data_IF_938349642450
#
_entry.id   IF_938349642450
#
_cell.length_a   1.000
_cell.length_b   1.000
_cell.length_c   1.000
_cell.angle_alpha   90.00
_cell.angle_beta   90.00
_cell.angle_gamma   90.00
#
_symmetry.space_group_name_H-M   'P 1'
#
loop_
_entity.id
_entity.type
_entity.pdbx_description
1 polymer ?
#
# COMPACT_ATOMS: atom_id res chain seq x y z
N UNK A 1 16.30 11.39 -15.90
CA UNK A 1 15.16 12.20 -15.71
C UNK A 1 14.84 10.88 -14.03
N UNK A 2 14.60 11.48 -13.41
CA UNK A 2 14.81 10.63 -11.67
C UNK A 2 13.24 10.97 -11.66
N UNK A 3 12.74 9.74 -11.32
CA UNK A 3 11.15 9.49 -10.58
C UNK A 3 10.95 10.67 -9.27
N UNK A 4 10.10 10.91 -9.10
CA UNK A 4 9.64 11.67 -7.93
C UNK A 4 8.01 11.18 -7.13
N UNK A 5 8.43 11.09 -5.82
CA UNK A 5 7.14 10.99 -5.13
C UNK A 5 6.91 12.03 -3.68
N UNK A 6 5.91 12.49 -3.85
CA UNK A 6 5.80 13.25 -2.87
C UNK A 6 4.47 13.27 -1.87
N UNK A 7 4.72 12.73 -0.01
CA UNK A 7 3.99 12.21 0.69
C UNK A 7 3.11 13.42 0.58
N UNK A 8 1.78 13.34 0.67
CA UNK A 8 0.82 14.14 1.49
C UNK A 8 0.69 14.13 3.15
N UNK A 9 0.27 15.42 3.85
CA UNK A 9 0.37 15.34 5.03
C UNK A 9 -0.88 14.20 5.75
N UNK A 10 -0.11 13.90 6.96
CA UNK A 10 -0.24 12.56 7.63
C UNK A 10 -0.62 11.62 7.39
N UNK A 11 0.51 11.74 6.30
CA UNK A 11 0.68 10.29 5.62
C UNK A 11 -0.76 9.78 5.04
N UNK A 12 -1.48 10.35 4.33
CA UNK A 12 -2.93 10.02 3.80
C UNK A 12 -2.73 9.63 2.53
N UNK A 13 -1.42 9.55 2.12
CA UNK A 13 -1.52 9.47 0.14
C UNK A 13 0.05 10.12 0.11
N UNK A 14 0.17 9.81 -1.02
CA UNK A 14 1.32 10.70 -2.01
C UNK A 14 0.86 10.74 -3.43
N UNK A 15 1.49 11.42 -4.39
CA UNK A 15 1.54 12.42 -5.38
C UNK A 15 2.60 11.17 -5.97
N UNK A 16 3.10 11.42 -7.02
CA UNK A 16 3.71 10.51 -8.17
C UNK A 16 3.62 10.72 -9.33
N UNK A 17 5.72 10.99 -10.09
CA UNK A 17 6.08 11.32 -11.24
C UNK A 17 6.87 10.25 -11.57
N UNK A 18 6.47 9.33 -12.79
CA UNK A 18 7.26 8.79 -12.89
C UNK A 18 7.60 8.53 -14.55
N UNK A 19 9.15 9.17 -15.01
CA UNK A 19 8.97 9.68 -16.36
C UNK A 19 9.17 8.15 -16.86
N UNK A 20 8.93 8.12 -18.69
CA UNK A 20 8.56 6.93 -19.85
C UNK A 20 9.59 7.10 -20.60
N UNK A 21 10.17 8.33 -21.00
CA UNK A 21 10.99 8.77 -21.86
C UNK A 21 10.13 9.46 -22.85
N UNK A 22 10.58 9.98 -24.26
CA UNK A 22 9.84 10.32 -25.53
C UNK A 22 9.03 11.44 -25.04
N UNK A 23 9.25 12.14 -23.93
CA UNK A 23 8.40 12.99 -23.32
C UNK A 23 7.01 12.97 -22.77
N UNK A 24 7.13 11.50 -22.06
CA UNK A 24 6.18 10.58 -21.70
C UNK A 24 6.04 10.64 -20.56
N UNK A 25 5.28 10.49 -19.29
CA UNK A 25 5.27 10.46 -17.98
C UNK A 25 3.88 10.14 -17.47
N UNK A 26 4.24 8.98 -16.53
CA UNK A 26 2.97 8.28 -15.18
C UNK A 26 2.98 9.14 -14.79
N UNK A 27 1.65 10.08 -14.27
CA UNK A 27 1.44 10.77 -13.47
C UNK A 27 0.35 10.60 -12.46
N UNK A 28 0.38 10.43 -10.94
CA UNK A 28 -0.90 10.23 -10.76
C UNK A 28 -0.59 10.69 -9.02
N UNK A 29 -1.54 10.28 -8.35
CA UNK A 29 -1.75 10.52 -6.92
C UNK A 29 -3.27 9.36 -6.12
N UNK A 30 -2.51 8.95 -5.49
CA UNK A 30 -3.44 8.31 -4.53
C UNK A 30 -3.81 8.63 -3.10
N UNK A 31 -5.38 8.98 -2.39
CA UNK A 31 -5.23 9.30 -1.00
C UNK A 31 -6.60 9.20 -0.22
N UNK A 32 -6.48 9.15 0.84
CA UNK A 32 -7.80 8.68 2.02
C UNK A 32 -8.67 10.34 2.35
N UNK A 33 -7.79 11.55 1.16
CA UNK A 33 -8.58 12.52 1.48
C UNK A 33 -9.22 13.26 0.66
N UNK A 34 -9.25 13.09 -0.34
CA UNK A 34 -9.35 13.63 -1.77
C UNK A 34 -8.08 14.29 -2.23
N UNK A 35 -7.31 14.78 -1.77
CA UNK A 35 -5.88 15.62 -2.32
C UNK A 35 -5.49 15.35 -3.65
N UNK A 36 -5.35 14.39 -4.13
CA UNK A 36 -5.11 13.66 -5.42
C UNK A 36 -5.57 15.13 -6.55
N UNK A 37 -6.78 15.35 -6.53
CA UNK A 37 -6.96 15.98 -7.59
C UNK A 37 -6.64 17.65 -7.40
N UNK A 38 -6.24 17.75 -6.40
CA UNK A 38 -5.57 19.47 -6.42
C UNK A 38 -4.20 19.08 -5.99
N UNK A 39 -3.51 18.16 -5.82
CA UNK A 39 -2.26 18.32 -6.44
C UNK A 39 -1.87 17.88 -7.90
N UNK A 40 -2.26 17.24 -8.89
CA UNK A 40 -2.43 16.86 -9.55
C UNK A 40 -2.75 18.11 -10.50
N UNK A 41 -3.62 18.61 -10.07
CA UNK A 41 -3.98 19.56 -11.24
C UNK A 41 -3.21 21.03 -10.71
N UNK A 42 -2.13 21.15 -9.38
CA UNK A 42 -0.62 22.13 -9.05
C UNK A 42 0.17 21.62 -9.53
N UNK A 43 0.16 20.43 -10.39
CA UNK A 43 1.18 19.99 -11.00
C UNK A 43 1.89 20.35 -12.42
N UNK A 44 0.22 20.05 -13.32
CA UNK A 44 0.24 20.47 -14.58
C UNK A 44 -0.27 22.21 -14.70
N UNK A 45 -0.89 22.85 -13.55
CA UNK A 45 -0.50 24.34 -13.68
C UNK A 45 0.97 24.68 -13.31
N UNK A 46 2.08 24.24 -13.03
CA UNK A 46 3.19 24.51 -13.04
C UNK A 46 3.88 23.64 -14.12
N UNK A 47 3.96 23.00 -14.37
CA UNK A 47 4.90 21.99 -15.45
C UNK A 47 4.01 22.17 -17.22
N UNK A 48 2.56 22.33 -17.16
CA UNK A 48 1.90 22.09 -18.29
C UNK A 48 1.73 20.45 -18.86
N UNK A 49 2.04 20.79 -19.55
CA UNK A 49 1.61 19.07 -20.47
C UNK A 49 -0.07 18.74 -21.10
N UNK A 50 0.22 17.37 -21.72
CA UNK A 50 -1.13 17.73 -22.24
C UNK A 50 -1.11 15.85 -22.02
N UNK A 51 -2.55 16.00 -21.13
CA UNK A 51 -2.84 14.44 -21.32
C UNK A 51 -3.49 13.71 -22.04
N UNK A 52 -3.00 12.49 -22.08
CA UNK A 52 -3.18 11.63 -23.39
C UNK A 52 -4.18 10.09 -22.71
N UNK A 53 -4.08 10.16 -21.43
CA UNK A 53 -5.00 8.72 -20.73
C UNK A 53 -5.36 9.24 -19.37
N UNK A 54 -6.41 9.13 -19.02
CA UNK A 54 -7.03 9.08 -17.70
C UNK A 54 -7.41 7.54 -17.01
N UNK A 55 -6.25 7.27 -15.95
CA UNK A 55 -7.48 6.00 -15.43
C UNK A 55 -7.49 6.32 -13.91
N UNK A 56 -8.09 5.49 -12.93
CA UNK A 56 -8.58 6.03 -11.50
C UNK A 56 -9.45 4.48 -11.19
N UNK A 57 -8.64 4.02 -9.89
CA UNK A 57 -9.73 2.75 -9.27
C UNK A 57 -9.37 2.82 -7.81
N UNK A 58 -10.53 2.78 -7.14
CA UNK A 58 -10.10 2.30 -5.88
C UNK A 58 -9.44 1.58 -5.41
N UNK A 59 -8.69 1.12 -4.69
CA UNK A 59 -7.88 -0.01 -4.16
C UNK A 59 -8.08 -0.26 -2.77
N UNK A 60 -8.25 -1.26 -2.10
CA UNK A 60 -8.85 -2.27 -0.80
C UNK A 60 -7.32 -2.12 -0.30
N UNK A 61 -7.29 -0.91 0.94
CA UNK A 61 -6.37 -1.17 1.95
C UNK A 61 -6.36 -1.70 3.24
N UNK A 62 -8.12 -2.24 3.66
CA UNK A 62 -7.97 -3.00 4.20
C UNK A 62 -7.18 -4.16 4.48
N UNK A 63 -6.26 -4.59 5.68
CA UNK A 63 -5.70 -5.62 5.83
C UNK A 63 -6.48 -7.08 5.54
N UNK A 64 -5.96 -8.21 5.77
CA UNK A 64 -6.38 -9.28 5.79
C UNK A 64 -7.77 -9.68 6.97
N UNK A 65 -6.90 -9.49 7.93
CA UNK A 65 -7.53 -9.83 8.99
C UNK A 65 -8.73 -8.93 9.47
N UNK A 66 -9.09 -8.01 8.93
CA UNK A 66 -10.12 -7.22 8.09
C UNK A 66 -11.13 -7.83 6.91
N UNK A 67 -10.71 -8.75 6.24
CA UNK A 67 -11.41 -9.32 5.30
C UNK A 67 -11.39 -10.13 5.18
N UNK A 68 -11.80 -11.25 6.55
CA UNK A 68 -12.24 -12.60 6.59
C UNK A 68 -14.09 -12.63 6.85
N UNK A 69 -14.39 -13.86 6.28
CA UNK A 69 -13.52 -14.62 6.19
C UNK A 69 -13.17 -15.33 4.42
N UNK A 70 -12.13 -15.68 4.00
CA UNK A 70 -11.09 -15.47 2.55
C UNK A 70 -12.00 -16.85 1.70
N UNK A 71 -12.63 -17.51 2.14
CA UNK A 71 -13.23 -18.67 1.14
C UNK A 71 -15.09 -18.19 1.79
N UNK A 72 -15.81 -19.25 0.71
CA UNK A 72 -16.88 -19.06 0.98
C UNK A 72 -17.24 -19.95 -0.31
N UNK A 73 -17.79 -21.61 0.53
CA UNK A 73 -18.46 -22.42 -0.29
C UNK A 73 -16.64 -22.76 -1.28
N UNK A 74 -16.57 -23.00 -2.51
CA UNK A 74 -15.97 -23.26 -3.38
C UNK A 74 -15.13 -22.17 -4.31
N UNK A 75 -15.66 -20.73 -3.20
CA UNK A 75 -14.61 -19.40 -3.67
C UNK A 75 -13.84 -19.18 -3.13
N UNK A 76 -13.09 -18.94 -3.59
CA UNK A 76 -12.00 -18.64 -2.03
C UNK A 76 -11.40 -17.15 -3.47
N UNK A 77 -11.08 -16.45 -2.35
CA UNK A 77 -10.37 -14.75 -2.12
C UNK A 77 -8.85 -15.18 -2.02
N UNK A 78 -8.19 -14.07 -3.06
CA UNK A 78 -6.91 -14.42 -3.49
C UNK A 78 -6.40 -12.65 -3.21
N UNK A 79 -5.03 -12.02 -3.00
CA UNK A 79 -4.56 -10.98 -3.12
C UNK A 79 -5.37 -9.96 -2.65
N UNK A 80 -5.69 -8.57 -3.32
CA UNK A 80 -6.49 -7.71 -3.09
C UNK A 80 -7.93 -7.83 -2.68
N UNK A 81 -8.22 -9.00 -3.03
CA UNK A 81 -9.56 -9.19 -2.45
C UNK A 81 -9.99 -9.43 -1.33
N UNK A 82 -8.81 -9.80 -0.50
CA UNK A 82 -8.53 -10.18 0.58
C UNK A 82 -7.47 -9.07 1.35
N UNK A 83 -7.54 -8.31 1.04
CA UNK A 83 -6.72 -7.23 1.56
C UNK A 83 -4.79 -7.44 1.61
N UNK A 84 -4.35 -7.87 1.02
CA UNK A 84 -2.99 -8.23 0.69
C UNK A 84 -1.98 -7.01 0.21
N UNK A 85 -3.01 -5.70 0.00
CA UNK A 85 -2.48 -4.62 -0.54
C UNK A 85 -1.61 -3.99 0.83
N UNK A 86 0.13 -3.52 0.53
CA UNK A 86 0.95 -2.93 1.73
C UNK A 86 0.31 -1.44 2.07
N UNK A 87 -0.68 -1.00 3.23
CA UNK A 87 -1.22 0.01 3.33
C UNK A 87 -0.31 1.45 3.28
N UNK A 88 0.73 1.60 3.41
CA UNK A 88 1.67 2.43 3.44
C UNK A 88 1.85 2.91 1.68
N UNK A 89 2.16 2.01 1.13
CA UNK A 89 2.53 2.66 -0.37
C UNK A 89 1.43 2.33 -1.19
N UNK A 90 0.26 1.41 -1.05
CA UNK A 90 -0.48 0.54 -1.98
C UNK A 90 -0.10 -0.18 -2.69
N UNK A 91 1.26 -0.82 -2.71
CA UNK A 91 1.26 -1.82 -3.54
C UNK A 91 1.23 -3.26 -2.97
N UNK A 92 0.59 -3.53 -4.42
CA UNK A 92 -0.66 -4.89 -4.32
C UNK A 92 -0.08 -5.78 -5.59
N UNK A 93 1.01 -5.82 -5.93
CA UNK A 93 1.79 -6.66 -7.00
C UNK A 93 1.99 -7.69 -6.62
N UNK A 94 3.30 -7.67 -6.06
CA UNK A 94 3.73 -8.17 -5.04
C UNK A 94 3.40 -8.98 -3.99
N UNK A 95 2.97 -8.54 -3.21
CA UNK A 95 1.84 -9.02 -2.28
C UNK A 95 1.10 -10.22 -2.73
N UNK A 96 0.00 -10.06 -3.69
CA UNK A 96 -0.77 -10.43 -4.55
C UNK A 96 -0.11 -11.35 -5.07
N UNK A 97 0.70 -11.35 -5.75
CA UNK A 97 1.86 -13.07 -6.05
C UNK A 97 1.92 -13.67 -5.24
N UNK A 98 2.57 -13.47 -3.88
CA UNK A 98 2.94 -14.30 -2.73
C UNK A 98 1.20 -14.79 -1.75
N UNK A 99 0.41 -13.89 -2.27
CA UNK A 99 -1.25 -14.51 -1.66
C UNK A 99 -1.20 -15.87 -2.47
N UNK A 100 -1.06 -15.58 -4.25
CA UNK A 100 -1.21 -16.68 -5.13
C UNK A 100 -0.25 -17.89 -4.69
N UNK A 101 0.83 -17.97 -4.11
CA UNK A 101 1.76 -19.00 -4.10
C UNK A 101 1.31 -19.54 -2.63
N UNK A 102 1.12 -18.94 -1.49
CA UNK A 102 0.55 -19.25 -0.21
C UNK A 102 -0.97 -20.14 -0.62
N UNK A 103 -1.79 -19.92 -1.20
CA UNK A 103 -2.88 -20.45 -2.12
C UNK A 103 -2.90 -21.77 -2.67
N UNK A 104 -1.60 -21.73 -3.68
CA UNK A 104 -1.64 -22.89 -4.56
C UNK A 104 -0.71 -24.03 -3.60
N UNK A 105 0.28 -23.43 -2.69
CA UNK A 105 0.81 -24.26 -1.67
C UNK A 105 -0.34 -25.09 -0.51
N UNK A 106 -1.34 -24.37 -0.62
CA UNK A 106 -2.86 -24.94 0.44
C UNK A 106 -3.97 -25.35 -0.74
N UNK A 107 -3.71 -25.59 -1.58
CA UNK A 107 -4.99 -26.34 -2.41
C UNK A 107 -5.46 -27.08 -1.82
N UNK A 108 -6.78 -27.46 -1.95
CA UNK A 108 -7.71 -28.44 -0.78
C UNK A 108 -7.66 -27.93 0.45
N UNK A 109 -7.19 -26.82 0.65
CA UNK A 109 -7.41 -26.90 2.46
C UNK A 109 -7.43 -25.03 2.70
N UNK A 110 -8.41 -24.69 2.81
CA UNK A 110 -8.84 -23.39 2.98
C UNK A 110 -8.58 -22.87 4.33
N UNK A 111 -8.64 -23.14 5.34
CA UNK A 111 -8.33 -23.42 6.74
C UNK A 111 -6.97 -23.30 6.99
N UNK A 112 -5.92 -24.27 6.22
CA UNK A 112 -4.39 -23.68 6.74
C UNK A 112 -4.16 -22.66 5.50
N UNK A 113 -4.68 -22.32 4.40
CA UNK A 113 -4.55 -21.20 3.44
C UNK A 113 -4.65 -20.19 3.99
N UNK A 114 -5.84 -20.01 5.11
CA UNK A 114 -6.31 -18.51 5.93
C UNK A 114 -5.06 -18.24 7.13
N UNK A 115 -5.08 -19.23 7.91
CA UNK A 115 -4.01 -19.10 9.11
C UNK A 115 -3.08 -18.72 8.22
N UNK A 116 -2.24 -19.41 7.20
CA UNK A 116 -0.83 -18.78 6.62
C UNK A 116 -0.87 -17.27 6.28
N UNK A 117 -2.15 -16.72 5.23
CA UNK A 117 -2.13 -15.59 5.61
C UNK A 117 -1.99 -14.68 6.38
N UNK A 118 -3.04 -15.24 7.38
CA UNK A 118 -2.82 -13.94 8.33
C UNK A 118 -1.33 -13.80 8.88
N UNK A 119 -1.17 -15.15 9.21
CA UNK A 119 0.59 -15.06 9.58
C UNK A 119 1.71 -14.02 8.80
N UNK A 120 1.66 -14.51 7.73
CA UNK A 120 2.14 -13.49 6.68
C UNK A 120 2.27 -12.24 6.18
N UNK A 121 0.78 -11.83 6.15
CA UNK A 121 0.41 -10.94 6.18
C UNK A 121 0.32 -9.90 7.65
N UNK A 122 0.32 -10.66 8.88
CA UNK A 122 0.53 -9.85 10.27
C UNK A 122 0.58 -8.32 10.15
N UNK A 123 1.93 -7.75 9.52
CA UNK A 123 2.16 -6.93 9.62
C UNK A 123 1.84 -5.14 9.53
N UNK A 124 0.57 -6.12 8.27
CA UNK A 124 -0.03 -4.72 7.41
C UNK A 124 -1.01 -4.18 8.41
N UNK A 125 -1.47 -5.16 9.59
CA UNK A 125 -2.25 -4.63 10.01
C UNK A 125 -2.03 -3.78 10.84
N UNK A 126 -0.56 -3.85 11.73
CA UNK A 126 0.33 -2.52 12.74
C UNK A 126 0.52 -1.55 11.25
N UNK A 127 0.69 -1.61 10.11
CA UNK A 127 0.91 -0.35 9.09
C UNK A 127 -0.47 0.24 9.03
N UNK A 128 -1.36 -0.43 8.95
CA UNK A 128 -3.48 0.44 8.81
C UNK A 128 -3.35 0.76 9.84
N UNK A 129 -3.25 -0.14 11.08
CA UNK A 129 -3.22 1.01 12.36
C UNK A 129 -2.32 2.33 12.76
N UNK A 130 -1.51 1.80 12.15
CA UNK A 130 -0.72 3.23 12.42
C UNK A 130 -0.96 4.12 11.56
N UNK A 131 -1.52 3.92 10.22
CA UNK A 131 -1.85 4.88 9.59
C UNK A 131 -3.04 5.42 9.96
N UNK A 132 -4.08 4.53 9.88
CA UNK A 132 -5.41 5.08 10.84
C UNK A 132 -5.55 6.14 11.51
N UNK A 133 -4.59 5.71 12.94
CA UNK A 133 -4.45 6.74 14.20
C UNK A 133 -3.87 8.12 13.70
N UNK A 134 -3.31 8.06 12.74
CA UNK A 134 -2.58 9.27 12.06
C UNK A 134 -3.66 10.23 11.10
N UNK A 135 -4.85 9.78 10.48
CA UNK A 135 -5.72 10.27 10.28
C UNK A 135 -7.08 10.64 10.61
N UNK A 136 -6.85 9.97 11.97
CA UNK A 136 -8.01 10.51 13.26
C UNK A 136 -7.08 11.50 14.11
N UNK A 137 -6.42 11.91 14.10
CA UNK A 137 -5.35 12.60 14.71
C UNK A 137 -5.79 11.64 16.60
N UNK A 138 -5.08 10.59 16.23
CA UNK A 138 -4.92 9.56 17.25
C UNK A 138 -3.48 9.01 17.63
N UNK A 139 -2.67 9.50 16.97
CA UNK A 139 -1.39 8.88 17.13
C UNK A 139 -0.72 9.46 18.45
N UNK A 140 -0.56 8.53 19.06
CA UNK A 140 0.77 8.47 20.12
C UNK A 140 1.98 7.80 20.02
N UNK A 141 2.73 8.42 20.27
CA UNK A 141 4.23 7.70 20.15
C UNK A 141 4.77 7.00 20.94
N UNK A 142 4.40 7.33 22.52
CA UNK A 142 4.51 6.22 23.42
C UNK A 142 3.39 4.58 23.36
N UNK A 143 2.43 5.05 23.27
CA UNK A 143 1.42 3.79 22.93
C UNK A 143 1.81 2.56 21.60
N UNK A 144 2.31 3.13 20.73
CA UNK A 144 2.95 2.97 19.01
C UNK A 144 3.90 2.54 19.28
N UNK A 145 4.72 2.41 19.67
CA UNK A 145 6.48 2.53 19.61
C UNK A 145 6.62 0.90 19.07
N UNK A 146 5.96 -0.37 19.95
CA UNK A 146 5.95 -1.70 19.53
C UNK A 146 5.94 -1.84 18.28
N UNK A 147 5.07 -1.15 17.84
CA UNK A 147 4.43 -1.00 16.43
C UNK A 147 5.06 -0.49 15.46
N UNK A 148 5.50 0.66 15.88
CA UNK A 148 6.56 1.50 14.92
C UNK A 148 7.72 0.67 14.28
N UNK A 149 8.30 0.36 15.88
CA UNK A 149 9.81 -1.10 15.54
C UNK A 149 9.35 -2.07 14.93
N UNK A 150 8.43 -2.55 14.74
CA UNK A 150 7.92 -3.55 14.16
C UNK A 150 7.99 -3.30 12.45
N UNK A 151 7.23 -2.23 12.25
CA UNK A 151 6.84 -1.40 11.17
C UNK A 151 8.11 -1.31 10.29
N UNK A 152 9.63 -0.79 11.18
CA UNK A 152 10.27 0.05 10.87
C UNK A 152 11.40 -1.69 10.31
N UNK A 153 11.64 -2.44 10.91
CA UNK A 153 12.11 -3.56 11.13
C UNK A 153 11.48 -4.37 9.94
N UNK A 154 10.45 -4.37 9.32
CA UNK A 154 9.91 -5.17 8.77
C UNK A 154 10.01 -4.34 6.93
N UNK A 155 10.18 -2.52 7.25
CA UNK A 155 10.38 -2.08 6.44
C UNK A 155 12.37 -1.98 5.44
N UNK A 156 13.12 -1.87 6.40
CA UNK A 156 14.56 -1.92 6.57
C UNK A 156 14.94 -3.31 6.21
N UNK A 157 13.86 -4.59 6.37
CA UNK A 157 14.26 -5.91 5.80
C UNK A 157 13.66 -6.00 4.41
N UNK A 158 12.74 -4.97 3.72
CA UNK A 158 12.24 -4.99 2.50
C UNK A 158 12.40 -3.67 1.46
N UNK A 159 14.05 -3.05 2.19
CA UNK A 159 14.30 -1.88 1.27
C UNK A 159 14.31 -2.11 -0.19
N UNK A 160 14.98 -3.11 -0.98
CA UNK A 160 15.35 -3.31 -2.52
C UNK A 160 13.89 -3.37 -3.16
N UNK A 161 12.95 -4.07 -2.17
CA UNK A 161 11.71 -4.41 -2.62
C UNK A 161 10.94 -3.29 -3.15
N UNK A 162 11.39 -2.31 -1.94
CA UNK A 162 10.06 -0.77 -2.34
C UNK A 162 11.24 0.23 -2.87
N UNK A 163 12.25 -0.26 -3.47
CA UNK A 163 13.40 0.77 -3.90
C UNK A 163 13.82 1.85 -3.18
N UNK A 164 14.20 1.60 -1.89
CA UNK A 164 13.85 2.97 -0.85
C UNK A 164 15.20 2.38 0.31
N UNK A 165 15.84 3.14 0.83
CA UNK A 165 17.08 3.35 1.49
C UNK A 165 15.91 3.71 2.71
N UNK A 166 16.35 3.43 3.85
CA UNK A 166 15.51 3.29 5.10
C UNK A 166 16.36 3.44 6.17
N UNK A 167 16.28 4.91 6.94
CA UNK A 167 17.06 5.42 7.92
C UNK A 167 16.28 6.13 8.88
N UNK A 168 16.68 5.75 10.25
CA UNK A 168 15.75 6.17 11.42
C UNK A 168 16.22 7.62 11.83
N UNK A 169 16.94 8.11 11.42
CA UNK A 169 17.30 9.96 11.00
C UNK A 169 16.61 10.49 10.52
N UNK A 170 15.87 10.04 8.90
CA UNK A 170 14.65 11.00 8.04
C UNK A 170 13.70 10.54 9.03
#
# INVERSE_FOLDING_TARGET
DDFYIKPFPHMSGYFWYFPMGKNLAHIGAGDYNKQHVEETNKFFKKYGGKVTKTVGRPIRLATPNLCKPFYKGKVVGVGESIGTVYPLLGEGIIPSMMCADIFVRNLGNNEKYEKEVDEYFKIYGKVFNFIRSKLHNKFSILRMMPDLLSIFRYMKKNEERFGMEINMRD
#
